data_IF_523554813996
#
_entry.id   IF_523554813996
#
_cell.length_a   1.000
_cell.length_b   1.000
_cell.length_c   1.000
_cell.angle_alpha   90.00
_cell.angle_beta   90.00
_cell.angle_gamma   90.00
#
_symmetry.space_group_name_H-M   'P 1'
#
loop_
_entity.id
_entity.type
_entity.pdbx_description
1 polymer ?
#
# COMPACT_ATOMS: atom_id res chain seq x y z
N UNK A 1 27.89 18.68 15.18
CA UNK A 1 27.00 17.43 14.66
C UNK A 1 27.86 16.13 13.59
N UNK A 2 27.98 15.46 14.09
CA UNK A 2 29.09 14.64 12.84
C UNK A 2 28.10 13.59 12.31
N UNK A 3 28.10 13.45 10.43
CA UNK A 3 27.28 12.46 10.14
C UNK A 3 27.94 11.28 9.23
N UNK A 4 28.98 10.33 10.14
CA UNK A 4 29.65 9.29 9.67
C UNK A 4 29.12 8.69 8.23
N UNK A 5 27.72 8.33 8.04
CA UNK A 5 26.81 7.85 6.88
C UNK A 5 27.04 8.41 5.65
N UNK A 6 26.59 9.39 5.96
CA UNK A 6 26.11 10.64 4.95
C UNK A 6 27.52 11.13 4.30
N UNK A 7 28.56 11.36 5.28
CA UNK A 7 29.84 11.86 4.61
C UNK A 7 30.76 10.35 3.58
N UNK A 8 30.73 9.35 3.92
CA UNK A 8 30.51 7.85 2.90
C UNK A 8 29.24 7.90 2.16
N UNK A 9 28.31 9.23 1.74
CA UNK A 9 27.40 8.59 0.11
C UNK A 9 26.30 8.31 0.61
N UNK A 10 26.08 7.64 1.69
CA UNK A 10 24.56 7.41 2.18
C UNK A 10 23.55 8.74 1.63
N UNK A 11 22.31 8.16 1.10
CA UNK A 11 21.61 9.14 0.54
C UNK A 11 20.10 9.12 1.53
N UNK A 12 19.46 10.21 1.45
CA UNK A 12 18.04 9.98 1.84
C UNK A 12 17.00 8.67 1.06
N UNK A 13 16.45 7.58 1.41
CA UNK A 13 16.12 6.22 0.51
C UNK A 13 16.91 5.51 0.11
N UNK A 14 17.91 5.27 0.98
CA UNK A 14 18.86 4.29 0.79
C UNK A 14 18.11 2.83 1.71
N UNK A 15 17.99 1.90 1.51
CA UNK A 15 17.66 0.97 2.09
C UNK A 15 18.60 0.16 2.70
N UNK A 16 18.71 0.14 3.63
CA UNK A 16 20.12 -0.87 4.48
C UNK A 16 19.24 -2.69 4.98
N UNK A 17 20.17 -3.23 4.20
CA UNK A 17 19.61 -4.77 4.17
C UNK A 17 20.88 -5.72 4.77
N UNK A 18 21.58 -5.24 4.66
CA UNK A 18 22.97 -5.84 5.50
C UNK A 18 24.21 -4.70 5.81
N UNK A 19 24.66 -5.89 7.14
CA UNK A 19 25.66 -5.50 7.69
C UNK A 19 26.95 -5.98 8.32
N UNK A 20 27.94 -5.41 8.02
CA UNK A 20 29.30 -6.80 8.05
C UNK A 20 28.94 -8.30 7.71
N UNK A 21 28.05 -8.20 6.32
CA UNK A 21 28.09 -9.85 6.24
C UNK A 21 25.98 -10.49 7.14
N UNK A 22 26.32 -9.68 7.64
CA UNK A 22 24.70 -10.36 8.64
C UNK A 22 23.35 -9.10 7.85
N UNK A 23 22.73 -10.22 7.66
CA UNK A 23 21.36 -9.28 7.26
C UNK A 23 20.21 -8.04 8.75
N UNK A 24 20.11 -7.36 8.07
CA UNK A 24 19.31 -6.34 9.05
C UNK A 24 18.16 -5.99 8.72
N UNK A 25 17.19 -5.86 9.62
CA UNK A 25 15.96 -5.95 9.42
C UNK A 25 15.36 -4.60 10.45
N UNK A 26 15.63 -4.50 11.09
CA UNK A 26 15.02 -2.90 12.34
C UNK A 26 16.34 -1.89 12.48
N UNK A 27 16.25 -1.39 13.29
CA UNK A 27 16.56 -0.69 13.95
C UNK A 27 17.40 -0.66 14.95
N UNK A 28 17.01 -1.69 15.63
CA UNK A 28 17.90 -2.47 16.79
C UNK A 28 18.76 -3.57 16.12
N UNK A 29 18.12 -4.21 15.37
CA UNK A 29 19.40 -4.74 14.56
C UNK A 29 20.84 -4.42 13.98
N UNK A 30 20.30 -3.14 13.34
CA UNK A 30 21.53 -1.97 13.13
C UNK A 30 22.38 -1.71 13.72
N UNK A 31 21.56 -1.04 14.95
CA UNK A 31 22.36 -0.67 16.16
C UNK A 31 22.90 -1.44 17.15
N UNK A 32 22.69 -2.78 17.19
CA UNK A 32 23.52 -3.77 17.78
C UNK A 32 24.70 -3.80 16.63
N UNK A 33 24.31 -3.90 15.32
CA UNK A 33 26.04 -4.30 14.56
C UNK A 33 26.84 -3.17 14.80
N UNK A 34 26.34 -1.65 14.74
CA UNK A 34 27.37 -0.64 14.93
C UNK A 34 27.88 -0.84 16.65
N UNK A 35 27.27 -1.35 17.43
CA UNK A 35 27.78 -1.33 18.58
C UNK A 35 28.94 -2.64 18.82
N UNK A 36 28.47 -3.78 18.31
CA UNK A 36 29.39 -4.79 17.97
C UNK A 36 30.64 -4.07 17.03
N UNK A 37 30.77 -3.72 15.94
CA UNK A 37 31.72 -3.01 15.32
C UNK A 37 32.81 -2.09 16.04
N UNK A 38 31.96 -0.82 17.00
CA UNK A 38 32.43 -0.18 17.77
C UNK A 38 33.71 -0.91 18.69
N UNK A 39 32.94 -1.81 19.28
CA UNK A 39 34.11 -2.73 20.17
C UNK A 39 35.57 -3.12 19.41
N UNK A 40 35.62 -3.30 18.31
CA UNK A 40 36.42 -3.72 17.76
C UNK A 40 37.67 -2.97 16.98
N UNK A 41 36.91 -0.99 17.14
CA UNK A 41 37.28 -0.05 16.49
C UNK A 41 37.26 -0.56 14.91
N UNK A 42 36.66 -1.67 14.60
CA UNK A 42 36.02 -1.57 12.61
C UNK A 42 35.37 -1.01 12.19
N UNK A 43 35.43 -0.23 10.69
CA UNK A 43 34.18 0.46 9.64
C UNK A 43 33.70 -0.86 9.56
N UNK A 44 32.68 -0.79 9.61
CA UNK A 44 31.09 -1.17 9.07
C UNK A 44 31.08 -1.10 7.50
N UNK A 45 30.89 -2.37 7.02
CA UNK A 45 30.34 -2.55 5.87
C UNK A 45 29.34 -2.94 5.45
N UNK A 46 28.46 -1.74 4.86
CA UNK A 46 26.94 -0.95 4.92
C UNK A 46 26.56 -1.42 3.73
N UNK A 47 26.06 -2.63 3.54
CA UNK A 47 25.27 -2.67 2.08
C UNK A 47 23.72 -2.56 1.95
N UNK A 48 23.60 -1.23 0.74
CA UNK A 48 22.35 -0.66 0.86
C UNK A 48 21.59 -0.91 -0.62
N UNK A 49 20.36 -0.97 -0.92
CA UNK A 49 19.89 -0.98 -2.04
C UNK A 49 19.80 0.42 -2.75
N UNK A 50 20.55 1.41 -3.55
CA UNK A 50 19.73 2.84 -3.98
C UNK A 50 19.41 2.10 -5.59
N UNK A 51 18.24 2.69 -5.69
CA UNK A 51 17.56 2.53 -7.13
C UNK A 51 17.86 1.52 -8.01
N UNK A 52 17.51 0.44 -7.00
CA UNK A 52 17.28 -0.76 -7.62
C UNK A 52 19.13 -1.70 -7.48
N UNK A 53 20.46 -0.90 -7.72
CA UNK A 53 21.31 -1.44 -7.59
C UNK A 53 22.30 -1.12 -5.92
N UNK A 54 22.88 -2.19 -5.33
CA UNK A 54 23.53 -2.57 -4.28
C UNK A 54 24.97 -1.44 -4.43
N UNK A 55 24.96 -0.93 -3.37
CA UNK A 55 25.95 -0.34 -3.20
C UNK A 55 26.64 -0.73 -1.46
N UNK A 56 27.75 -0.67 -1.54
CA UNK A 56 28.45 -1.16 -0.17
C UNK A 56 29.32 -0.07 -0.03
N UNK A 57 28.88 0.20 1.56
CA UNK A 57 29.84 1.69 2.01
C UNK A 57 30.62 1.22 3.02
N UNK A 58 31.78 2.08 3.38
CA UNK A 58 32.53 1.71 4.70
C UNK A 58 32.68 2.60 5.87
N UNK A 59 31.70 2.28 6.64
CA UNK A 59 31.29 3.79 7.69
C UNK A 59 32.09 3.69 8.76
N UNK A 60 32.85 4.36 9.60
CA UNK A 60 33.07 4.63 10.84
C UNK A 60 32.20 5.04 12.11
N UNK A 61 31.69 3.71 12.73
CA UNK A 61 30.95 4.79 13.97
C UNK A 61 31.70 5.69 14.97
N UNK A 62 30.65 6.40 15.24
CA UNK A 62 31.82 7.39 16.14
C UNK A 62 30.91 7.32 17.76
N UNK A 63 31.05 7.80 18.86
CA UNK A 63 30.78 7.42 19.94
C UNK A 63 29.78 8.89 20.13
N UNK A 64 28.42 8.38 20.29
CA UNK A 64 27.54 9.54 20.58
C UNK A 64 28.14 10.23 22.84
N UNK A 65 28.42 11.12 22.65
CA UNK A 65 28.01 11.40 24.30
C UNK A 65 27.02 11.49 25.10
N UNK A 66 26.07 11.68 24.08
CA UNK A 66 24.29 12.15 24.77
C UNK A 66 23.82 10.98 25.15
N UNK A 67 24.23 9.81 24.36
CA UNK A 67 23.24 8.70 24.03
C UNK A 67 24.33 7.40 24.68
N UNK A 68 25.51 7.56 25.01
CA UNK A 68 26.63 6.15 25.52
C UNK A 68 26.77 5.31 24.83
N UNK A 69 26.62 5.65 23.29
CA UNK A 69 26.35 4.46 22.42
C UNK A 69 26.84 5.19 20.81
N UNK A 70 27.88 3.92 19.89
CA UNK A 70 27.86 4.69 19.12
C UNK A 70 27.24 4.76 17.57
N UNK A 71 27.33 5.64 17.16
CA UNK A 71 26.25 5.86 16.13
C UNK A 71 26.71 6.21 14.09
N UNK A 72 25.93 5.83 13.84
CA UNK A 72 26.54 6.59 12.44
C UNK A 72 25.67 8.09 11.28
N UNK A 73 25.21 8.53 12.81
CA UNK A 73 24.62 9.47 11.90
C UNK A 73 22.86 9.59 11.33
N UNK A 74 22.47 8.48 11.28
CA UNK A 74 21.30 8.16 10.54
C UNK A 74 20.17 8.23 11.54
N UNK A 75 19.15 8.53 10.76
CA UNK A 75 17.22 8.36 11.56
C UNK A 75 16.63 7.02 10.01
N UNK A 76 17.13 5.93 11.32
CA UNK A 76 16.54 4.79 10.34
C UNK A 76 15.42 4.77 11.13
N UNK A 77 13.98 4.25 10.09
CA UNK A 77 12.82 4.23 10.13
C UNK A 77 12.17 2.84 9.78
N UNK A 78 11.84 1.80 10.77
CA UNK A 78 11.77 0.21 10.49
C UNK A 78 10.21 0.17 9.74
N UNK A 79 10.00 0.95 9.44
CA UNK A 79 8.45 0.36 8.13
C UNK A 79 7.14 1.44 8.79
N UNK A 80 6.21 1.18 7.84
CA UNK A 80 5.26 2.00 7.48
C UNK A 80 4.02 1.36 8.00
N UNK A 81 2.93 1.93 8.51
CA UNK A 81 2.12 1.05 9.10
C UNK A 81 0.72 1.84 8.23
N UNK A 82 -0.59 1.26 7.95
CA UNK A 82 -1.67 2.09 7.11
C UNK A 82 -2.66 0.85 6.96
N UNK A 83 -3.51 2.12 7.14
CA UNK A 83 -5.12 1.22 6.94
C UNK A 83 -5.34 1.20 4.83
N UNK A 84 -5.50 0.22 4.85
CA UNK A 84 -5.44 0.09 3.19
C UNK A 84 -6.83 -1.29 2.74
N UNK A 85 -7.75 -0.80 1.76
CA UNK A 85 -8.21 -2.11 1.47
C UNK A 85 -7.80 -2.85 0.16
N UNK A 86 -8.11 -4.07 0.63
CA UNK A 86 -8.02 -5.18 -0.58
C UNK A 86 -8.84 -4.99 -1.85
N UNK A 87 -8.72 -5.08 -3.09
CA UNK A 87 -8.93 -4.84 -4.58
C UNK A 87 -9.71 -6.05 -4.57
N UNK A 88 -8.90 -6.91 -4.80
CA UNK A 88 -9.37 -8.62 -5.17
C UNK A 88 -8.11 -9.45 -4.85
N UNK A 89 -8.35 -10.32 -4.29
CA UNK A 89 -8.19 -11.84 -4.48
C UNK A 89 -8.41 -13.18 -5.43
N UNK A 90 -6.99 -13.54 -5.80
CA UNK A 90 -7.53 -14.67 -6.71
C UNK A 90 -7.53 -16.29 -5.76
N UNK A 91 -8.70 -16.66 -6.15
CA UNK A 91 -8.78 -18.37 -4.83
C UNK A 91 -7.92 -19.56 -5.67
N UNK A 92 -7.58 -19.59 -6.88
CA UNK A 92 -6.71 -20.34 -7.11
C UNK A 92 -5.06 -20.32 -7.07
N UNK A 93 -4.72 -18.62 -6.83
CA UNK A 93 -3.69 -18.71 -6.38
C UNK A 93 -2.70 -17.95 -5.13
N UNK A 94 -3.85 -17.75 -4.24
CA UNK A 94 -3.91 -16.62 -3.02
C UNK A 94 -3.64 -15.48 -3.63
N UNK A 95 -3.13 -14.60 -4.75
CA UNK A 95 -2.93 -13.59 -4.53
C UNK A 95 -3.96 -12.58 -4.97
N UNK A 96 -3.54 -11.67 -3.92
CA UNK A 96 -4.05 -9.92 -3.93
C UNK A 96 -3.69 -8.78 -4.29
N UNK A 97 -4.52 -7.82 -4.64
CA UNK A 97 -3.54 -6.78 -5.07
C UNK A 97 -4.67 -6.02 -3.74
N UNK A 98 -4.23 -4.96 -3.28
CA UNK A 98 -4.67 -3.20 -2.69
C UNK A 98 -4.49 -1.89 -3.07
N UNK A 99 -5.55 -0.90 -2.76
CA UNK A 99 -4.79 0.42 -2.12
C UNK A 99 -5.22 0.78 -4.32
N UNK A 100 -4.71 0.49 -4.83
CA UNK A 100 -4.96 0.61 -6.49
C UNK A 100 -3.41 1.59 -6.48
N UNK A 101 -2.60 2.25 -5.66
CA UNK A 101 -1.45 3.36 -5.66
C UNK A 101 -0.45 3.10 -4.72
N UNK A 102 1.06 3.42 -5.65
CA UNK A 102 1.94 3.23 -4.83
C UNK A 102 2.31 3.61 -2.95
N UNK A 103 2.64 2.94 -2.27
CA UNK A 103 3.14 3.63 -0.77
C UNK A 103 3.87 4.52 -0.94
N UNK A 104 4.07 5.83 -0.39
CA UNK A 104 5.22 6.94 -0.56
C UNK A 104 5.30 7.20 1.18
N UNK A 105 6.65 7.10 1.00
CA UNK A 105 6.94 7.88 2.58
C UNK A 105 6.78 9.21 2.50
N UNK A 106 6.13 9.37 3.56
CA UNK A 106 5.99 11.24 3.77
C UNK A 106 7.15 12.16 3.80
N UNK A 107 8.70 11.49 4.25
CA UNK A 107 9.51 12.40 4.12
C UNK A 107 10.54 12.50 3.54
N UNK A 108 10.68 11.43 2.18
CA UNK A 108 11.16 11.26 1.20
C UNK A 108 10.62 11.51 0.31
N UNK A 109 9.48 11.43 -0.12
CA UNK A 109 8.44 11.61 -1.60
C UNK A 109 8.79 10.68 -2.30
N UNK A 110 8.98 9.31 -1.68
CA UNK A 110 9.86 7.87 -2.91
C UNK A 110 9.59 7.21 -2.41
N UNK A 111 9.13 6.17 -3.18
CA UNK A 111 8.11 5.21 -3.21
C UNK A 111 9.05 3.90 -2.47
N UNK A 112 8.15 3.30 -1.42
CA UNK A 112 8.45 2.16 -0.75
C UNK A 112 9.24 1.40 -1.35
N UNK A 113 10.56 0.88 -1.39
CA UNK A 113 11.10 -0.57 -1.65
C UNK A 113 10.55 -1.53 -0.65
N UNK A 114 9.77 -2.20 -1.12
CA UNK A 114 9.49 -3.42 0.23
C UNK A 114 10.54 -4.88 0.01
N UNK A 115 11.10 -4.64 1.16
CA UNK A 115 11.73 -5.73 1.43
C UNK A 115 11.15 -7.11 2.19
N UNK A 116 10.23 -7.07 3.68
CA UNK A 116 9.51 -7.46 4.18
C UNK A 116 8.22 -6.67 4.30
N UNK A 117 6.69 -7.25 4.02
CA UNK A 117 5.45 -6.60 4.78
C UNK A 117 5.06 -7.87 4.78
N UNK A 118 3.85 -7.28 5.33
CA UNK A 118 2.79 -8.39 5.71
C UNK A 118 1.11 -7.63 5.93
N UNK A 119 0.47 -8.03 5.24
CA UNK A 119 -0.89 -7.88 5.37
C UNK A 119 -1.62 -8.94 6.70
N UNK A 120 -2.89 -7.53 7.87
CA UNK A 120 -3.10 -8.73 8.98
C UNK A 120 -4.68 -7.88 8.99
N UNK A 121 -5.92 -8.45 9.09
CA UNK A 121 -7.04 -7.62 9.50
C UNK A 121 -7.23 -6.94 10.29
N UNK A 122 -7.69 -5.63 9.82
CA UNK A 122 -8.49 -4.89 10.21
C UNK A 122 -9.87 -4.56 10.74
N UNK A 123 -10.11 -3.73 11.66
CA UNK A 123 -11.87 -3.22 11.81
C UNK A 123 -11.85 -1.76 11.84
N UNK A 124 -12.61 -1.22 11.56
CA UNK A 124 -12.53 0.27 11.05
C UNK A 124 -13.41 0.58 12.70
N UNK A 125 -12.57 1.53 13.44
CA UNK A 125 -13.72 2.06 14.35
C UNK A 125 -14.51 3.41 14.18
N UNK A 126 -13.62 4.32 13.65
CA UNK A 126 -14.15 5.24 13.25
C UNK A 126 -13.97 5.65 11.77
N UNK A 127 -14.77 6.47 11.43
CA UNK A 127 -14.33 7.36 9.95
C UNK A 127 -14.20 9.13 10.26
N UNK A 128 -12.95 9.43 10.22
CA UNK A 128 -12.94 10.87 10.45
C UNK A 128 -14.01 11.58 8.72
N UNK A 129 -14.50 12.33 9.17
CA UNK A 129 -15.11 12.65 7.88
C UNK A 129 -14.01 13.88 6.89
N UNK A 130 -14.49 13.66 5.96
CA UNK A 130 -14.03 14.32 5.02
C UNK A 130 -14.56 15.98 4.40
N UNK A 131 -13.82 16.96 4.29
CA UNK A 131 -14.21 17.93 3.68
C UNK A 131 -13.42 18.79 2.71
N UNK A 132 -13.73 19.76 1.70
CA UNK A 132 -13.33 20.29 1.03
C UNK A 132 -11.89 21.18 1.94
N UNK A 133 -10.20 21.08 1.20
CA UNK A 133 -9.09 21.56 1.45
C UNK A 133 -8.73 20.17 2.94
N UNK A 134 -9.35 19.18 3.26
CA UNK A 134 -9.39 18.58 4.25
C UNK A 134 -9.62 16.96 4.36
N UNK A 135 -8.70 16.11 4.18
CA UNK A 135 -9.07 14.89 4.21
C UNK A 135 -9.85 14.58 4.61
N UNK A 136 -10.81 13.39 4.41
CA UNK A 136 -11.24 12.35 5.50
C UNK A 136 -10.34 10.98 5.66
N UNK A 137 -10.51 10.20 6.71
CA UNK A 137 -9.62 9.12 7.31
C UNK A 137 -10.26 7.97 8.05
N UNK A 138 -10.27 6.75 7.29
CA UNK A 138 -10.76 5.43 8.44
C UNK A 138 -9.60 4.94 9.18
N UNK A 139 -10.02 5.20 10.91
CA UNK A 139 -9.51 5.01 11.72
C UNK A 139 -9.87 3.83 12.29
N UNK A 140 -9.00 2.88 11.79
CA UNK A 140 -9.16 1.16 12.15
C UNK A 140 -8.20 1.08 13.21
N UNK A 141 -7.98 -0.58 13.76
CA UNK A 141 -7.16 -1.18 14.99
C UNK A 141 -7.27 -2.14 13.96
N UNK A 142 -6.22 -2.89 14.67
CA UNK A 142 -6.04 -4.38 14.26
C UNK A 142 -6.52 -5.96 14.57
N UNK A 143 -7.30 -6.22 14.04
CA UNK A 143 -7.81 -7.06 14.29
C UNK A 143 -7.48 -8.55 14.42
N UNK A 144 -6.70 -9.29 15.85
CA UNK A 144 -6.04 -10.14 15.84
C UNK A 144 -6.99 -11.84 15.49
N UNK A 145 -8.05 -11.34 15.53
CA UNK A 145 -9.02 -12.84 15.44
C UNK A 145 -9.35 -12.59 13.85
N UNK A 146 -9.49 -12.15 13.44
CA UNK A 146 -9.69 -11.95 12.14
C UNK A 146 -9.02 -12.84 10.63
N UNK A 147 -9.57 -13.27 9.67
CA UNK A 147 -8.83 -14.04 8.92
C UNK A 147 -7.94 -14.08 8.05
N UNK A 148 -7.45 -12.72 7.91
CA UNK A 148 -6.83 -11.79 6.44
C UNK A 148 -5.32 -12.19 7.60
N UNK A 149 -4.48 -12.74 6.64
CA UNK A 149 -3.11 -12.87 6.64
C UNK A 149 -2.37 -12.97 5.58
N UNK A 150 -1.38 -12.61 5.64
CA UNK A 150 -0.18 -12.86 4.56
C UNK A 150 1.36 -11.85 4.32
N UNK A 151 1.80 -11.80 3.07
CA UNK A 151 3.08 -11.35 2.84
C UNK A 151 2.84 -9.43 1.91
N UNK A 152 3.44 -8.67 1.90
CA UNK A 152 3.59 -7.65 1.03
C UNK A 152 5.22 -8.28 0.18
N UNK A 153 4.24 -8.75 -1.07
CA UNK A 153 5.84 -8.88 -2.21
C UNK A 153 5.88 -7.87 -3.44
N UNK A 154 5.25 -6.84 -3.90
CA UNK A 154 5.43 -5.62 -3.99
C UNK A 154 4.97 -4.00 -3.78
N UNK A 155 5.22 -3.39 -4.04
CA UNK A 155 4.63 -1.82 -4.12
C UNK A 155 4.92 -1.44 -5.46
N UNK A 156 3.61 -1.10 -6.23
CA UNK A 156 3.86 -0.83 -7.65
C UNK A 156 3.12 0.83 -7.85
N UNK A 157 3.10 1.48 -8.73
CA UNK A 157 2.36 2.60 -9.23
C UNK A 157 1.05 1.84 -9.09
N UNK A 158 0.38 0.88 -9.53
CA UNK A 158 -0.97 0.14 -9.90
C UNK A 158 -1.24 -0.28 -8.20
N UNK A 159 -0.62 -0.40 -6.80
CA UNK A 159 -1.19 -0.93 -6.12
C UNK A 159 0.27 -2.13 -4.77
N UNK A 160 -0.11 -2.30 -3.88
CA UNK A 160 0.30 -2.82 -3.45
C UNK A 160 0.14 -4.80 -3.55
N UNK A 161 0.99 -5.70 -3.99
CA UNK A 161 0.69 -7.04 -3.95
C UNK A 161 1.12 -7.89 -3.16
N UNK A 162 0.35 -9.34 -2.89
CA UNK A 162 0.89 -10.22 -1.92
C UNK A 162 0.32 -11.76 -2.78
N UNK A 163 0.94 -12.29 -1.39
CA UNK A 163 -0.45 -13.87 -0.97
C UNK A 163 -0.56 -13.64 0.15
N UNK A 164 -1.59 -14.45 0.50
CA UNK A 164 -2.47 -14.61 1.55
C UNK A 164 -2.05 -16.18 1.99
N UNK A 165 -1.74 -15.75 3.87
CA UNK A 165 -1.20 -17.23 3.83
C UNK A 165 -2.58 -18.62 4.07
N UNK A 166 -3.81 -18.24 4.49
CA UNK A 166 -5.38 -18.41 4.13
C UNK A 166 -6.00 -18.41 3.12
N UNK A 167 -7.30 -19.00 3.07
CA UNK A 167 -8.34 -18.54 2.43
C UNK A 167 -8.99 -17.28 3.46
N UNK A 168 -9.37 -16.68 2.25
CA UNK A 168 -10.09 -15.25 2.52
C UNK A 168 -11.44 -15.54 2.07
N UNK A 169 -12.71 -15.22 2.30
CA UNK A 169 -14.23 -15.31 2.25
C UNK A 169 -14.89 -14.08 2.28
N UNK A 170 -15.70 -13.31 1.37
CA UNK A 170 -16.14 -12.15 1.19
C UNK A 170 -17.71 -12.59 1.72
N UNK A 171 -18.24 -11.99 2.41
CA UNK A 171 -19.53 -12.39 2.99
C UNK A 171 -20.49 -11.79 2.07
N UNK A 172 -20.57 -10.62 1.16
CA UNK A 172 -21.16 -9.89 0.59
C UNK A 172 -21.74 -10.84 -0.98
N UNK A 173 -20.48 -10.96 -1.20
CA UNK A 173 -21.15 -11.58 -2.75
C UNK A 173 -19.97 -12.95 -2.35
N UNK A 174 -21.25 -13.82 -2.43
CA UNK A 174 -21.04 -15.51 -2.35
C UNK A 174 -19.95 -16.29 -3.67
N UNK A 175 -19.75 -15.12 -4.89
CA UNK A 175 -19.54 -15.96 -6.03
C UNK A 175 -18.47 -14.98 -6.52
N UNK A 176 -17.65 -15.64 -7.59
CA UNK A 176 -16.64 -15.08 -8.32
C UNK A 176 -17.32 -13.83 -9.00
N UNK A 177 -16.77 -12.73 -9.48
CA UNK A 177 -17.01 -11.78 -10.32
C UNK A 177 -16.26 -11.80 -11.39
N UNK A 178 -16.90 -11.15 -12.47
CA UNK A 178 -15.96 -11.34 -14.05
C UNK A 178 -15.19 -9.87 -13.75
N UNK A 179 -13.70 -10.19 -14.36
CA UNK A 179 -13.02 -9.01 -14.92
C UNK A 179 -14.09 -7.85 -15.80
N UNK A 180 -13.99 -6.62 -15.78
CA UNK A 180 -14.47 -5.86 -17.14
C UNK A 180 -12.83 -4.97 -17.14
N UNK A 181 -12.86 -5.18 -18.38
CA UNK A 181 -11.49 -4.56 -18.96
C UNK A 181 -11.80 -2.79 -19.14
N UNK A 182 -10.58 -2.44 -19.36
CA UNK A 182 -10.99 -1.07 -19.60
C UNK A 182 -12.15 -0.48 -21.08
N UNK A 183 -12.18 -1.33 -22.20
CA UNK A 183 -12.90 -0.97 -23.23
C UNK A 183 -14.27 -1.29 -22.97
N UNK A 184 -14.63 -2.15 -22.03
CA UNK A 184 -16.25 -2.29 -21.72
C UNK A 184 -16.57 -1.65 -20.59
N UNK A 185 -15.66 -0.58 -19.69
CA UNK A 185 -16.19 0.35 -18.89
C UNK A 185 -16.47 1.81 -19.83
N UNK A 186 -17.83 2.38 -19.44
CA UNK A 186 -18.57 3.57 -19.45
C UNK A 186 -18.58 4.37 -18.74
N UNK A 187 -19.03 5.36 -18.77
CA UNK A 187 -19.28 6.60 -17.69
C UNK A 187 -21.23 6.24 -17.75
N UNK A 188 -21.78 6.35 -16.35
CA UNK A 188 -22.48 6.28 -15.64
C UNK A 188 -22.66 5.51 -14.37
N UNK A 189 -24.12 4.73 -13.87
CA UNK A 189 -23.76 4.40 -12.84
C UNK A 189 -23.28 2.89 -12.52
N UNK A 190 -22.40 2.94 -11.20
CA UNK A 190 -21.53 1.81 -10.77
C UNK A 190 -21.54 1.49 -9.00
N UNK A 191 -20.95 0.68 -8.54
CA UNK A 191 -20.96 0.68 -6.91
C UNK A 191 -18.72 0.95 -6.44
N UNK A 192 -18.95 0.94 -5.18
CA UNK A 192 -17.49 0.52 -4.49
C UNK A 192 -18.41 0.23 -3.36
N UNK A 193 -16.95 -0.99 -3.25
CA UNK A 193 -17.32 -1.83 -2.09
C UNK A 193 -16.49 -1.51 -1.14
N UNK A 194 -16.58 -0.71 0.22
CA UNK A 194 -15.87 -0.19 0.94
C UNK A 194 -16.13 -0.92 2.28
N UNK A 195 -15.46 -1.20 3.58
CA UNK A 195 -15.89 -0.68 4.76
C UNK A 195 -15.79 0.39 6.01
N UNK A 196 -17.21 0.64 6.29
CA UNK A 196 -17.09 2.07 6.97
C UNK A 196 -17.25 1.64 8.55
N UNK A 197 -17.57 0.62 8.84
CA UNK A 197 -17.93 0.38 10.14
C UNK A 197 -17.71 -0.59 10.80
N UNK A 198 -16.44 -1.77 11.73
CA UNK A 198 -16.50 -2.91 12.04
C UNK A 198 -15.36 -3.57 10.63
N UNK A 199 -15.67 -4.33 10.32
CA UNK A 199 -15.51 -5.60 9.43
C UNK A 199 -16.38 -5.90 8.26
N UNK A 200 -17.82 -5.47 8.11
CA UNK A 200 -18.35 -5.17 7.37
C UNK A 200 -18.21 -4.77 5.67
N UNK A 201 -18.04 -5.15 4.93
CA UNK A 201 -17.78 -5.13 3.64
C UNK A 201 -19.58 -4.66 3.44
N UNK A 202 -19.77 -3.18 2.91
CA UNK A 202 -21.03 -2.84 2.19
C UNK A 202 -20.79 -1.90 0.58
N UNK A 203 -21.83 -2.73 0.04
CA UNK A 203 -21.92 -1.60 -1.27
C UNK A 203 -22.44 -0.40 -1.69
N UNK A 204 -21.74 0.93 -1.77
CA UNK A 204 -22.48 2.30 -1.92
C UNK A 204 -22.49 2.55 -3.51
N UNK A 205 -23.23 3.39 -3.91
CA UNK A 205 -23.95 3.63 -5.18
C UNK A 205 -22.53 4.96 -6.00
N UNK A 206 -22.20 4.63 -6.72
CA UNK A 206 -21.27 6.32 -7.31
C UNK A 206 -21.61 6.07 -8.83
N UNK A 207 -21.09 7.20 -9.94
CA UNK A 207 -20.94 7.67 -10.73
C UNK A 207 -19.99 7.54 -11.72
N UNK A 208 -19.39 6.91 -12.73
CA UNK A 208 -17.94 6.95 -13.39
C UNK A 208 -18.61 8.26 -14.69
N UNK A 209 -17.60 9.62 -13.88
CA UNK A 209 -18.35 10.68 -14.93
C UNK A 209 -17.16 10.45 -16.21
N UNK A 210 -15.96 10.21 -16.32
CA UNK A 210 -15.16 9.97 -17.03
C UNK A 210 -13.87 8.92 -17.37
N UNK A 211 -13.94 8.43 -18.28
CA UNK A 211 -13.20 7.31 -18.38
C UNK A 211 -11.50 7.81 -19.37
N UNK A 212 -10.47 7.76 -19.19
CA UNK A 212 -8.98 7.84 -20.01
C UNK A 212 -8.09 6.88 -19.75
N UNK A 213 -8.43 5.95 -20.95
CA UNK A 213 -8.14 4.21 -21.20
C UNK A 213 -6.83 4.78 -21.51
N UNK A 214 -6.07 5.71 -22.09
CA UNK A 214 -4.56 5.67 -22.35
C UNK A 214 -3.88 6.26 -21.04
N UNK A 215 -4.48 6.32 -20.28
CA UNK A 215 -3.81 6.54 -18.69
C UNK A 215 -3.07 5.66 -18.14
N UNK A 216 -1.84 5.49 -17.84
CA UNK A 216 -1.14 4.50 -17.17
C UNK A 216 -0.74 5.28 -15.64
N UNK A 217 -1.11 6.40 -14.93
CA UNK A 217 -1.00 6.90 -13.43
C UNK A 217 -1.76 6.61 -12.09
N UNK A 218 -2.67 5.31 -12.74
CA UNK A 218 -3.48 5.03 -11.41
C UNK A 218 -4.69 6.26 -11.71
N UNK A 219 -4.72 7.14 -12.52
CA UNK A 219 -6.03 8.14 -12.63
C UNK A 219 -6.84 7.71 -13.90
N UNK A 220 -7.14 6.19 -14.44
CA UNK A 220 -7.65 5.63 -15.28
C UNK A 220 -9.82 6.18 -15.41
N UNK A 221 -9.87 6.56 -14.14
CA UNK A 221 -11.05 7.16 -14.12
C UNK A 221 -11.49 8.29 -13.15
N UNK A 222 -12.71 9.15 -13.76
CA UNK A 222 -12.82 10.42 -12.46
C UNK A 222 -14.28 9.53 -12.17
N UNK A 223 -14.67 9.09 -11.30
CA UNK A 223 -15.98 8.55 -10.26
C UNK A 223 -16.47 9.58 -9.14
N UNK A 224 -17.45 9.84 -8.62
CA UNK A 224 -18.47 10.60 -7.91
C UNK A 224 -19.12 9.30 -6.98
N UNK A 225 -18.94 10.02 -5.85
CA UNK A 225 -19.69 9.53 -4.71
C UNK A 225 -21.12 9.80 -4.95
N UNK A 226 -22.59 8.90 -5.03
CA UNK A 226 -23.51 9.32 -4.92
C UNK A 226 -24.75 8.53 -4.48
N UNK A 227 -24.00 7.71 -3.39
CA UNK A 227 -24.81 6.94 -2.27
C UNK A 227 -24.88 8.15 -0.66
N UNK A 228 -25.99 8.43 -0.74
CA UNK A 228 -26.65 9.47 0.50
C UNK A 228 -25.94 9.05 2.07
N UNK A 229 -26.08 7.60 2.27
CA UNK A 229 -25.30 7.25 3.11
C UNK A 229 -24.19 7.10 3.39
N UNK A 230 -23.24 7.05 2.21
CA UNK A 230 -21.68 7.32 2.43
C UNK A 230 -21.20 8.75 2.78
N UNK A 231 -22.06 9.25 1.61
CA UNK A 231 -21.92 11.07 1.85
C UNK A 231 -21.93 11.38 3.42
N UNK A 232 -22.95 10.86 4.18
CA UNK A 232 -23.54 11.43 5.09
C UNK A 232 -22.20 11.15 6.33
N UNK A 233 -21.96 9.85 6.37
CA UNK A 233 -20.69 9.07 7.04
C UNK A 233 -19.46 9.75 6.93
N UNK A 234 -19.09 9.98 5.34
CA UNK A 234 -17.83 9.93 5.41
C UNK A 234 -17.34 11.55 4.73
N UNK A 235 -18.35 11.69 4.25
CA UNK A 235 -18.25 13.35 3.22
C UNK A 235 -17.69 12.95 2.13
N UNK A 236 -17.62 12.03 1.50
CA UNK A 236 -16.99 11.44 0.22
C UNK A 236 -16.26 10.39 0.32
N UNK A 237 -15.16 10.55 -0.39
CA UNK A 237 -13.67 9.59 -0.78
C UNK A 237 -13.05 9.58 0.36
N UNK A 238 -12.41 9.22 1.37
CA UNK A 238 -11.54 9.27 2.59
C UNK A 238 -10.34 8.20 2.40
N UNK A 239 -9.19 8.78 2.76
CA UNK A 239 -8.38 7.98 3.26
C UNK A 239 -8.37 6.40 4.28
N UNK A 240 -7.81 5.83 2.90
CA UNK A 240 -8.15 4.39 3.75
C UNK A 240 -9.23 3.74 2.16
N UNK A 241 -10.05 4.21 1.80
CA UNK A 241 -11.13 3.70 1.15
C UNK A 241 -10.26 3.44 -0.53
N UNK A 242 -8.74 3.98 -0.69
CA UNK A 242 -7.82 3.68 -2.09
C UNK A 242 -7.79 1.93 -1.46
N UNK A 243 -8.38 1.28 -2.93
CA UNK A 243 -8.08 -0.26 -3.20
C UNK A 243 -9.93 -0.50 -2.82
N UNK A 244 -10.56 0.38 -2.86
CA UNK A 244 -12.26 0.21 -3.05
C UNK A 244 -11.99 -0.56 -4.24
N UNK A 245 -12.97 -2.00 -4.57
CA UNK A 245 -13.30 -2.11 -5.60
C UNK A 245 -14.39 -1.38 -6.36
N UNK A 246 -14.29 -1.14 -7.53
CA UNK A 246 -15.51 -0.24 -8.43
C UNK A 246 -15.90 -1.77 -9.24
N UNK A 247 -17.45 -1.58 -9.38
CA UNK A 247 -18.25 -2.61 -9.45
C UNK A 247 -18.98 -1.99 -10.86
N UNK A 248 -18.91 -2.45 -12.11
CA UNK A 248 -19.91 -1.71 -13.29
C UNK A 248 -20.63 -3.11 -13.65
N UNK A 249 -22.01 -3.34 -13.75
CA UNK A 249 -22.42 -4.16 -15.06
C UNK A 249 -22.51 -5.58 -14.00
N UNK A 250 -22.23 -5.97 -12.91
CA UNK A 250 -21.77 -6.94 -12.38
C UNK A 250 -20.06 -7.39 -12.71
N UNK A 251 -19.36 -6.51 -13.13
CA UNK A 251 -17.93 -6.77 -13.26
C UNK A 251 -16.93 -6.27 -12.11
N UNK A 252 -16.05 -6.50 -11.60
CA UNK A 252 -15.37 -5.36 -11.26
C UNK A 252 -13.81 -4.90 -12.17
N UNK A 253 -13.90 -3.67 -12.59
CA UNK A 253 -13.42 -2.72 -13.11
C UNK A 253 -12.53 -2.23 -13.11
N UNK A 254 -11.98 -1.68 -11.40
CA UNK A 254 -11.32 -1.27 -10.94
C UNK A 254 -11.24 -1.27 -9.94
N UNK A 255 -9.93 0.03 -9.44
CA UNK A 255 -10.22 0.52 -7.77
C UNK A 255 -9.95 1.81 -7.59
N UNK A 256 -10.90 2.39 -6.72
CA UNK A 256 -10.62 3.73 -6.02
C UNK A 256 -9.15 4.28 -5.64
N UNK A 257 -8.42 5.17 -6.08
CA UNK A 257 -7.66 5.81 -5.71
C UNK A 257 -6.75 6.92 -5.08
N UNK A 258 -7.56 7.62 -5.58
CA UNK A 258 -6.83 9.46 -4.67
C UNK A 258 -8.00 9.83 -4.43
N UNK A 259 -8.28 10.70 -3.70
CA UNK A 259 -9.56 11.61 -3.94
C UNK A 259 -9.46 13.34 -4.60
N UNK A 260 -10.69 13.94 -4.38
CA UNK A 260 -9.90 15.51 -5.20
C UNK A 260 -9.70 16.21 -3.55
N UNK A 261 -8.81 16.43 -3.54
CA UNK A 261 -8.89 17.58 -2.17
C UNK A 261 -9.65 18.75 -2.27
N UNK A 262 -10.22 19.08 -2.61
CA UNK A 262 -11.57 20.18 -2.83
C UNK A 262 -12.90 20.12 -3.22
N UNK A 263 -12.92 18.26 -3.54
CA UNK A 263 -14.32 17.88 -4.14
C UNK A 263 -14.47 16.34 -3.21
N UNK A 264 -14.66 16.44 -2.28
CA UNK A 264 -14.05 14.83 -1.50
C UNK A 264 -15.54 13.53 -2.39
N UNK A 265 -16.28 14.56 -2.17
CA UNK A 265 -17.11 13.29 -3.16
C UNK A 265 -16.52 12.50 -4.47
N UNK A 266 -15.82 13.36 -5.35
CA UNK A 266 -14.57 13.27 -6.52
C UNK A 266 -13.59 12.38 -6.48
N UNK A 267 -13.13 11.38 -6.91
CA UNK A 267 -12.02 10.54 -7.28
C UNK A 267 -11.52 9.96 -8.30
N UNK A 268 -10.69 9.43 -8.35
CA UNK A 268 -9.68 8.48 -9.63
C UNK A 268 -10.40 7.45 -8.95
N UNK A 269 -9.98 6.24 -10.32
CA UNK A 269 -10.01 4.81 -10.07
C UNK A 269 -9.17 4.63 -10.90
N UNK A 270 -8.70 3.43 -11.22
CA UNK A 270 -7.61 2.94 -11.68
C UNK A 270 -8.25 1.67 -12.35
N UNK A 271 -8.05 1.01 -13.32
CA UNK A 271 -8.27 0.06 -14.17
C UNK A 271 -7.75 -1.23 -13.72
N UNK A 272 -8.41 -2.19 -13.69
CA UNK A 272 -8.31 -3.41 -13.34
C UNK A 272 -7.13 -4.52 -14.37
N UNK A 273 -7.30 -3.89 -15.56
CA UNK A 273 -5.67 -4.41 -16.46
C UNK A 273 -4.64 -3.72 -16.20
N UNK A 274 -4.41 -2.59 -15.47
CA UNK A 274 -3.38 -2.04 -14.63
C UNK A 274 -3.10 -2.96 -13.06
N UNK A 275 -3.94 -3.28 -13.29
CA UNK A 275 -3.26 -3.78 -11.44
C UNK A 275 -2.80 -5.14 -11.76
N UNK A 276 -3.94 -6.07 -12.76
CA UNK A 276 -3.73 -7.73 -12.94
C UNK A 276 -2.42 -7.46 -13.93
N UNK A 277 -1.67 -6.48 -15.00
CA UNK A 277 -0.63 -6.69 -15.24
C UNK A 277 0.91 -6.73 -14.46
N UNK A 278 0.74 -6.29 -12.83
CA UNK A 278 1.69 -6.26 -12.14
C UNK A 278 1.59 -8.11 -11.46
N UNK A 279 0.99 -8.80 -12.08
CA UNK A 279 0.56 -10.31 -11.61
C UNK A 279 1.77 -10.95 -12.37
N UNK A 280 1.84 -11.91 -11.51
CA UNK A 280 2.93 -12.70 -12.57
C UNK A 280 2.14 -13.65 -13.52
N UNK A 281 2.76 -13.50 -15.08
CA UNK A 281 1.68 -14.11 -16.27
C UNK A 281 0.84 -15.15 -16.06
N UNK A 282 -0.46 -15.52 -15.91
CA UNK A 282 -1.13 -15.92 -15.54
C UNK A 282 -1.86 -16.69 -16.71
N UNK A 283 -1.22 -17.62 -17.44
CA UNK A 283 -1.50 -18.23 -19.01
C UNK A 283 -3.01 -18.17 -19.55
N UNK A 284 -3.00 -17.26 -20.40
CA UNK A 284 -4.45 -17.32 -21.02
C UNK A 284 -5.62 -18.15 -20.81
N UNK A 285 -6.03 -18.39 -20.31
CA UNK A 285 -7.83 -18.49 -20.36
C UNK A 285 -8.38 -17.72 -19.72
N UNK A 286 -9.92 -17.74 -19.98
CA UNK A 286 -11.07 -16.48 -19.83
C UNK A 286 -10.86 -16.52 -18.51
N UNK A 287 -10.56 -15.47 -17.78
CA UNK A 287 -10.65 -15.34 -16.28
C UNK A 287 -11.82 -14.98 -15.83
N UNK A 288 -11.90 -15.96 -14.61
CA UNK A 288 -13.05 -15.59 -13.46
C UNK A 288 -12.31 -15.16 -12.27
N UNK A 289 -12.30 -13.55 -11.67
CA UNK A 289 -11.52 -13.94 -10.58
C UNK A 289 -12.68 -13.05 -9.37
N UNK A 290 -12.50 -13.81 -8.49
CA UNK A 290 -12.86 -13.05 -7.11
C UNK A 290 -12.70 -11.94 -6.25
N UNK A 291 -14.00 -10.79 -6.22
CA UNK A 291 -13.41 -9.97 -5.79
C UNK A 291 -13.01 -10.10 -3.72
N UNK A 292 -12.32 -10.99 -4.08
CA UNK A 292 -11.85 -11.43 -2.68
C UNK A 292 -11.32 -10.93 -2.02
N UNK A 293 -12.23 -9.71 -1.03
CA UNK A 293 -11.43 -8.39 -0.60
C UNK A 293 -11.26 -7.49 -1.12
#
# INVERSE_FOLDING_TARGET
KKYPARDEGMEIGDLIFKVNGKAVSSETDLAKCIDEAAGSNQKLTVQIKRHNKIVSLSIKPVHCSETQRHRIGLYVRDGVVGVGTMTFWDPDTRQYAALGHIIIDTDTRQGIDVLRGKIVSASVQTVRRGRPGKPGEKIGVFNEKGTVDGNITKNTSSGIFGQTSGEVNNPLVPHLLEVGYAHQIHTGKAKIYTVVNGDDIEAFDIEIEKVYRDRQNGKGMVIRVTDPRLISITGGIVQGMSGSPIVQEKRIVGAVTHVFLNDPERGYGIFMDNMLAQLPSLQNDAKKFSTLY
#
